data_IF_440559597078
#
_entry.id   IF_440559597078
#
_cell.length_a   1.000
_cell.length_b   1.000
_cell.length_c   1.000
_cell.angle_alpha   90.00
_cell.angle_beta   90.00
_cell.angle_gamma   90.00
#
_symmetry.space_group_name_H-M   'P 1'
#
loop_
_entity.id
_entity.type
_entity.pdbx_description
1 polymer ?
#
# COMPACT_ATOMS: atom_id res chain seq x y z
N UNK A 1 -15.89 -1.34 -6.29
CA UNK A 1 -14.07 -0.95 -5.75
C UNK A 1 -13.57 -1.11 -6.61
N UNK A 2 -13.34 -2.48 -7.35
CA UNK A 2 -12.43 -3.13 -8.41
C UNK A 2 -13.04 -2.71 -9.73
N UNK A 3 -14.26 -2.56 -9.81
CA UNK A 3 -14.97 -2.57 -11.44
C UNK A 3 -14.77 -1.41 -11.79
N UNK A 4 -14.41 0.18 -10.83
CA UNK A 4 -14.51 1.11 -11.04
C UNK A 4 -13.12 1.62 -11.47
N UNK A 5 -12.46 1.25 -10.57
CA UNK A 5 -10.76 1.12 -10.83
C UNK A 5 -9.70 0.54 -12.14
N UNK A 6 -10.88 -0.69 -12.53
CA UNK A 6 -10.60 -1.39 -14.00
C UNK A 6 -10.91 -0.57 -15.10
N UNK A 7 -11.94 0.02 -14.65
CA UNK A 7 -12.59 1.40 -16.15
C UNK A 7 -11.90 2.13 -15.81
N UNK A 8 -11.00 3.12 -15.18
CA UNK A 8 -10.30 4.22 -15.20
C UNK A 8 -8.89 4.24 -14.58
N UNK A 9 -7.58 3.40 -15.74
CA UNK A 9 -6.48 3.25 -15.46
C UNK A 9 -5.90 4.72 -15.00
N UNK A 10 -6.29 5.55 -14.83
CA UNK A 10 -5.56 6.66 -14.20
C UNK A 10 -5.53 6.80 -12.43
N UNK A 11 -6.22 5.74 -12.30
CA UNK A 11 -6.56 6.26 -10.79
C UNK A 11 -4.96 5.24 -10.16
N UNK A 12 -4.30 4.00 -10.74
CA UNK A 12 -3.35 3.30 -10.50
C UNK A 12 -2.12 3.91 -10.42
N UNK A 13 -1.11 4.30 -9.64
CA UNK A 13 0.29 4.42 -9.82
C UNK A 13 1.47 3.49 -9.65
N UNK A 14 2.41 3.97 -10.51
CA UNK A 14 3.39 2.82 -10.20
C UNK A 14 4.07 2.41 -9.07
N UNK A 15 4.19 3.74 -8.28
CA UNK A 15 5.45 3.83 -6.94
C UNK A 15 4.26 4.45 -5.94
N UNK A 16 4.73 4.18 -4.59
CA UNK A 16 4.04 5.09 -3.31
C UNK A 16 4.44 6.01 -3.35
N UNK A 17 5.65 7.03 -3.48
CA UNK A 17 6.02 8.23 -4.18
C UNK A 17 4.77 9.19 -4.47
N UNK A 18 4.54 8.59 -5.70
CA UNK A 18 3.27 8.96 -6.60
C UNK A 18 2.06 8.84 -5.91
N UNK A 19 2.00 7.99 -5.65
CA UNK A 19 0.56 7.85 -4.80
C UNK A 19 0.48 8.83 -3.74
N UNK A 20 1.42 9.19 -2.69
CA UNK A 20 1.52 10.23 -1.38
C UNK A 20 0.79 11.59 -2.02
N UNK A 21 1.93 12.00 -2.90
CA UNK A 21 2.08 13.42 -3.75
C UNK A 21 0.49 13.34 -4.18
N UNK A 22 -0.23 12.28 -4.68
CA UNK A 22 -1.41 13.12 -4.69
C UNK A 22 -2.46 13.00 -4.06
N UNK A 23 -1.94 12.11 -2.63
CA UNK A 23 -2.55 12.15 -1.52
C UNK A 23 -2.57 13.76 -1.67
N UNK A 24 -1.82 14.58 -1.19
CA UNK A 24 -1.48 15.29 -0.61
C UNK A 24 -2.05 16.54 -1.38
N UNK A 25 -2.32 16.37 -2.44
CA UNK A 25 -2.79 17.66 -3.81
C UNK A 25 -4.32 17.49 -3.63
N UNK A 26 -4.71 16.20 -3.19
CA UNK A 26 -6.35 16.35 -2.98
C UNK A 26 -7.28 15.40 -3.45
N UNK A 27 -8.39 15.15 -3.14
CA UNK A 27 -9.42 14.39 -4.00
C UNK A 27 -8.96 13.05 -4.58
N UNK A 28 -7.82 12.90 -4.05
CA UNK A 28 -7.34 11.09 -4.06
C UNK A 28 -6.89 10.26 -2.42
N UNK A 29 -7.21 9.21 -2.65
CA UNK A 29 -7.16 8.45 -1.73
C UNK A 29 -6.31 6.85 -1.98
N UNK A 30 -5.61 6.84 -1.34
CA UNK A 30 -4.37 5.68 -2.07
C UNK A 30 -4.48 4.91 -1.11
N UNK A 31 -4.79 3.23 -1.51
CA UNK A 31 -5.06 1.90 -0.53
C UNK A 31 -3.69 1.29 -0.56
N UNK A 32 -3.45 1.35 0.62
CA UNK A 32 -1.69 0.80 1.12
C UNK A 32 -1.67 0.17 2.15
N UNK A 33 -0.74 -0.86 2.21
CA UNK A 33 -0.46 -1.77 3.04
C UNK A 33 -0.28 -1.37 4.54
N UNK A 34 -0.89 -1.43 5.85
CA UNK A 34 -0.99 -1.11 7.50
C UNK A 34 0.22 -0.45 8.20
N UNK A 35 1.67 -1.35 7.83
CA UNK A 35 2.70 -1.10 7.94
C UNK A 35 3.45 0.30 7.37
N UNK A 36 3.12 0.01 5.94
CA UNK A 36 4.10 1.03 5.47
C UNK A 36 3.04 2.51 5.85
N UNK A 37 1.68 2.52 5.89
CA UNK A 37 0.85 3.57 6.06
C UNK A 37 1.24 4.09 7.74
N UNK A 38 1.27 3.53 8.26
CA UNK A 38 1.79 3.82 10.10
C UNK A 38 2.99 4.26 9.74
N UNK A 39 4.02 3.97 9.20
CA UNK A 39 4.91 4.37 9.08
C UNK A 39 5.32 5.99 7.99
N UNK A 40 4.27 5.77 7.25
CA UNK A 40 4.10 7.21 6.44
C UNK A 40 3.83 8.34 7.93
N UNK A 41 2.15 8.33 7.68
CA UNK A 41 1.39 9.13 8.71
C UNK A 41 2.44 9.68 10.09
N UNK A 42 2.93 8.82 10.53
CA UNK A 42 4.05 9.19 11.76
C UNK A 42 5.04 10.09 11.27
N UNK A 43 5.67 10.17 9.76
CA UNK A 43 6.42 11.55 8.96
C UNK A 43 5.32 12.67 8.94
N UNK A 44 4.55 12.37 8.09
CA UNK A 44 4.05 13.46 7.52
C UNK A 44 2.84 13.28 8.13
N UNK A 45 2.11 14.55 8.88
CA UNK A 45 1.00 14.89 9.82
C UNK A 45 -0.21 15.28 9.19
N UNK A 46 0.42 15.52 7.61
CA UNK A 46 -0.63 16.00 6.36
C UNK A 46 -1.51 15.09 6.05
N UNK A 47 -0.97 13.37 6.55
CA UNK A 47 -1.53 12.33 5.96
C UNK A 47 -2.31 11.41 7.30
N UNK A 48 -3.40 11.12 6.48
CA UNK A 48 -4.01 10.42 8.01
C UNK A 48 -4.98 9.04 7.21
N UNK A 49 -5.07 8.07 8.34
CA UNK A 49 -5.23 7.04 7.87
C UNK A 49 -6.41 7.17 7.75
N UNK A 50 -7.51 6.15 7.15
CA UNK A 50 -8.76 6.09 6.79
C UNK A 50 -9.23 4.78 7.04
N UNK A 51 -9.97 4.64 7.25
CA UNK A 51 -10.70 3.12 7.77
C UNK A 51 -9.53 2.38 8.52
N UNK A 52 -10.11 0.94 8.66
CA UNK A 52 -9.24 -0.44 9.29
C UNK A 52 -8.48 -0.86 8.00
N UNK A 53 -7.87 -2.65 8.49
CA UNK A 53 -7.68 -3.51 7.75
C UNK A 53 -8.48 -4.02 6.63
N UNK A 54 -7.97 -3.86 5.55
CA UNK A 54 -8.78 -4.77 4.51
C UNK A 54 -8.71 -6.03 4.15
N UNK A 55 -7.54 -6.45 4.95
CA UNK A 55 -6.96 -8.19 4.68
C UNK A 55 -6.10 -8.33 5.74
N UNK A 56 -5.70 -9.19 6.39
CA UNK A 56 -4.36 -9.47 6.94
C UNK A 56 -3.29 -10.27 6.18
N UNK A 57 -2.23 -9.69 5.96
CA UNK A 57 -0.74 -10.11 5.38
C UNK A 57 0.38 -10.06 6.05
N UNK A 58 1.40 -10.10 5.97
CA UNK A 58 2.13 -10.38 6.30
C UNK A 58 3.78 -10.61 5.40
N UNK A 59 5.13 -10.07 5.85
CA UNK A 59 6.00 -10.56 5.06
C UNK A 59 6.76 -11.88 5.53
N UNK A 60 7.03 -12.35 4.29
CA UNK A 60 7.68 -13.23 4.26
C UNK A 60 8.97 -13.32 3.68
N UNK A 61 9.96 -14.45 3.98
CA UNK A 61 11.39 -14.58 2.98
C UNK A 61 10.32 -15.61 2.33
N UNK A 62 10.92 -15.48 1.05
CA UNK A 62 10.99 -16.37 0.16
C UNK A 62 11.93 -17.10 -0.35
N UNK A 63 12.23 -18.77 0.17
CA UNK A 63 13.25 -19.14 -0.62
C UNK A 63 13.54 -20.42 -1.38
N UNK A 64 14.25 -20.65 -2.11
CA UNK A 64 13.96 -21.67 -3.25
C UNK A 64 13.60 -22.75 -3.36
N UNK A 65 12.35 -23.37 -3.64
CA UNK A 65 12.11 -24.95 -3.24
C UNK A 65 12.37 -25.72 -2.49
N UNK A 66 13.91 -26.22 -3.65
CA UNK A 66 15.16 -27.05 -3.50
C UNK A 66 16.12 -26.96 -2.63
N UNK A 67 15.89 -25.98 -1.50
CA UNK A 67 17.07 -26.24 -0.74
C UNK A 67 16.66 -26.72 0.47
N UNK A 68 17.11 -27.83 0.63
CA UNK A 68 17.03 -28.76 2.11
C UNK A 68 17.45 -27.39 3.35
N UNK A 69 16.99 -26.77 3.33
CA UNK A 69 16.91 -26.10 4.97
C UNK A 69 16.92 -27.08 6.70
N UNK A 70 18.55 -27.57 5.85
CA UNK A 70 18.68 -28.62 7.21
C UNK A 70 19.17 -27.45 8.31
N UNK A 71 18.21 -26.80 9.38
CA UNK A 71 18.36 -25.94 10.51
C UNK A 71 18.77 -27.34 11.37
#
# INVERSE_FOLDING_TARGET
MWSFMEKNPSVFVSEYSEGMKRVLEGDYAFLMESTMLDYMVQRDCNLTQIGGLLDNKGYGIATPMDNSMDI
#
